data_IF_346814558408
#
_entry.id   IF_346814558408
#
_cell.length_a   1.000
_cell.length_b   1.000
_cell.length_c   1.000
_cell.angle_alpha   90.00
_cell.angle_beta   90.00
_cell.angle_gamma   90.00
#
_symmetry.space_group_name_H-M   'P 1'
#
loop_
_entity.id
_entity.type
_entity.pdbx_description
1 polymer ?
#
# COMPACT_ATOMS: atom_id res chain seq x y z
N UNK A 1 -15.47 59.36 21.58
CA UNK A 1 -15.77 59.16 20.65
C UNK A 1 -14.71 57.67 19.80
N UNK A 2 -15.37 56.58 19.98
CA UNK A 2 -14.28 55.83 19.30
C UNK A 2 -15.44 54.59 19.66
N UNK A 3 -16.44 53.86 18.80
CA UNK A 3 -17.13 52.87 19.07
C UNK A 3 -16.50 51.77 17.68
N UNK A 4 -16.07 50.80 18.49
CA UNK A 4 -15.41 49.65 18.02
C UNK A 4 -15.80 48.18 18.24
N UNK A 5 -17.32 47.88 17.54
CA UNK A 5 -17.74 46.50 17.11
C UNK A 5 -17.16 45.33 17.84
N UNK A 6 -18.50 44.75 18.93
CA UNK A 6 -19.03 43.51 19.34
C UNK A 6 -18.69 42.71 17.98
N UNK A 7 -18.16 41.55 17.77
CA UNK A 7 -18.41 40.58 16.92
C UNK A 7 -18.94 39.37 17.31
N UNK A 8 -19.94 39.08 17.35
CA UNK A 8 -20.94 38.00 17.47
C UNK A 8 -20.74 36.86 16.85
N UNK A 9 -19.59 35.95 16.73
CA UNK A 9 -19.38 34.68 16.13
C UNK A 9 -20.38 33.20 16.59
N UNK A 10 -20.96 33.26 15.81
CA UNK A 10 -22.19 31.85 15.63
C UNK A 10 -21.51 30.75 16.37
N UNK A 11 -22.06 30.21 17.65
CA UNK A 11 -21.64 28.99 18.39
C UNK A 11 -23.04 28.11 18.14
N UNK A 12 -23.12 27.29 17.03
CA UNK A 12 -24.11 26.55 16.75
C UNK A 12 -24.12 25.86 15.39
N UNK A 13 -23.27 24.85 15.40
CA UNK A 13 -23.42 23.46 13.93
C UNK A 13 -23.14 22.41 15.04
N UNK A 14 -22.61 22.23 15.68
CA UNK A 14 -21.77 20.75 16.53
C UNK A 14 -22.69 19.80 17.55
N UNK A 15 -24.09 19.69 17.09
CA UNK A 15 -24.83 18.85 17.72
C UNK A 15 -25.73 18.03 16.97
N UNK A 16 -25.56 17.03 15.79
CA UNK A 16 -26.25 16.16 15.56
C UNK A 16 -25.85 15.62 14.49
N UNK A 17 -24.48 14.86 14.98
CA UNK A 17 -23.96 12.97 13.79
C UNK A 17 -24.24 12.01 15.24
N UNK A 18 -25.07 11.69 15.98
CA UNK A 18 -25.18 10.45 16.59
C UNK A 18 -25.82 9.51 15.60
N UNK A 19 -25.01 8.26 15.76
CA UNK A 19 -25.91 7.24 14.84
C UNK A 19 -26.02 6.63 13.75
N UNK A 20 -24.60 6.51 13.21
CA UNK A 20 -24.61 5.05 12.29
C UNK A 20 -23.54 3.76 12.86
N UNK A 21 -24.45 2.88 12.39
CA UNK A 21 -23.43 1.79 13.34
C UNK A 21 -22.07 0.92 12.26
N UNK A 22 -20.77 1.00 12.72
CA UNK A 22 -19.61 1.02 12.58
C UNK A 22 -18.96 0.33 13.24
N UNK A 23 -19.40 -0.38 14.48
CA UNK A 23 -18.69 -0.89 15.61
C UNK A 23 -19.34 -1.98 15.84
N UNK A 24 -19.12 -2.97 15.00
CA UNK A 24 -19.39 -4.75 15.31
C UNK A 24 -18.91 -5.96 14.15
N UNK A 25 -17.44 -5.50 13.85
CA UNK A 25 -17.08 -6.41 12.68
C UNK A 25 -15.30 -6.27 13.01
N UNK A 26 -14.70 -6.19 14.23
CA UNK A 26 -13.10 -6.42 14.36
C UNK A 26 -13.24 -7.85 15.46
N UNK A 27 -13.80 -8.96 15.60
CA UNK A 27 -13.35 -9.72 16.60
C UNK A 27 -12.76 -11.20 16.01
N UNK A 28 -12.75 -10.93 14.72
CA UNK A 28 -12.55 -12.71 14.05
C UNK A 28 -11.18 -12.50 13.23
N UNK A 29 -10.79 -11.83 13.22
CA UNK A 29 -9.00 -12.13 12.76
C UNK A 29 -8.36 -12.65 13.44
N UNK A 30 -8.23 -13.67 13.39
CA UNK A 30 -7.53 -14.99 13.89
C UNK A 30 -6.15 -14.76 13.14
N UNK A 31 -4.73 -14.79 13.86
CA UNK A 31 -3.94 -15.19 13.68
C UNK A 31 -3.26 -15.87 12.56
N UNK A 32 -3.04 -15.89 10.86
CA UNK A 32 -2.43 -16.57 10.41
C UNK A 32 -1.02 -15.92 10.00
N UNK A 33 -0.21 -16.66 9.78
CA UNK A 33 1.01 -16.37 9.82
C UNK A 33 1.78 -15.44 8.51
N UNK A 34 2.65 -14.49 9.33
CA UNK A 34 3.31 -13.61 8.07
C UNK A 34 4.10 -14.57 7.18
N UNK A 35 4.11 -14.20 5.94
CA UNK A 35 4.54 -14.98 4.96
C UNK A 35 6.23 -14.46 5.21
N UNK A 36 7.69 -15.07 4.77
CA UNK A 36 8.76 -14.26 5.01
C UNK A 36 9.11 -13.78 3.50
N UNK A 37 9.58 -12.13 4.32
CA UNK A 37 9.93 -10.98 2.97
C UNK A 37 10.91 -11.20 2.40
N UNK A 38 11.27 -12.33 1.57
CA UNK A 38 12.40 -12.45 1.37
C UNK A 38 12.59 -12.87 -0.23
N UNK A 39 11.28 -13.02 -0.51
CA UNK A 39 10.33 -13.30 -2.27
C UNK A 39 10.03 -12.26 -3.22
N UNK A 40 9.86 -10.56 -2.65
CA UNK A 40 9.37 -9.68 -3.76
C UNK A 40 9.99 -9.05 -4.92
N UNK A 41 11.36 -8.57 -4.98
CA UNK A 41 11.62 -8.67 -6.10
C UNK A 41 11.81 -8.60 -7.80
N UNK A 42 11.29 -9.94 -7.94
CA UNK A 42 11.04 -11.37 -8.79
C UNK A 42 10.10 -10.40 -9.95
N UNK A 43 8.98 -9.94 -8.54
CA UNK A 43 7.48 -9.82 -9.48
C UNK A 43 7.51 -8.48 -10.64
N UNK A 44 7.86 -7.61 -9.77
CA UNK A 44 8.09 -6.20 -10.71
C UNK A 44 8.69 -6.30 -11.63
N UNK A 45 9.80 -7.30 -12.27
CA UNK A 45 10.18 -7.26 -13.97
C UNK A 45 9.15 -8.26 -14.79
N UNK A 46 8.55 -8.75 -14.31
CA UNK A 46 7.35 -9.70 -15.11
C UNK A 46 6.32 -8.61 -15.79
N UNK A 47 5.69 -7.20 -14.85
CA UNK A 47 5.01 -6.59 -15.10
C UNK A 47 4.94 -5.92 -16.55
N UNK A 48 6.65 -5.54 -16.65
CA UNK A 48 7.00 -4.66 -18.04
C UNK A 48 7.28 -5.06 -18.91
N UNK A 49 7.74 -6.45 -19.09
CA UNK A 49 7.51 -6.94 -20.47
C UNK A 49 6.20 -7.46 -21.35
N UNK A 50 5.26 -7.69 -20.28
CA UNK A 50 3.55 -7.88 -20.73
C UNK A 50 2.76 -6.51 -21.11
N UNK A 51 3.86 -5.49 -21.18
CA UNK A 51 3.01 -4.19 -21.62
C UNK A 51 3.72 -4.39 -23.39
N UNK A 52 4.40 -4.62 -23.35
CA UNK A 52 5.16 -4.78 -24.77
C UNK A 52 4.53 -5.94 -25.94
N UNK A 53 4.21 -6.71 -25.47
CA UNK A 53 3.43 -8.03 -26.00
C UNK A 53 2.29 -7.79 -26.29
N UNK A 54 1.63 -6.63 -26.09
CA UNK A 54 0.20 -6.33 -26.19
C UNK A 54 -0.15 -5.06 -27.75
N UNK A 55 1.26 -4.61 -27.60
CA UNK A 55 0.97 -4.13 -28.76
C UNK A 55 0.99 -4.97 -30.32
N UNK A 56 1.58 -5.80 -30.20
CA UNK A 56 1.63 -6.62 -31.66
C UNK A 56 0.39 -7.30 -31.84
N UNK A 57 -0.30 -7.45 -31.14
CA UNK A 57 -1.57 -7.91 -31.44
C UNK A 57 -2.45 -7.20 -32.03
N UNK A 58 -2.63 -6.07 -31.25
CA UNK A 58 -3.43 -5.21 -32.04
C UNK A 58 -3.26 -4.86 -33.81
N UNK A 59 -1.93 -5.29 -34.26
CA UNK A 59 -1.67 -4.94 -35.99
C UNK A 59 -2.17 -6.38 -36.60
N UNK A 60 -2.15 -7.49 -35.98
CA UNK A 60 -2.55 -8.53 -36.46
C UNK A 60 -3.98 -8.38 -36.80
N UNK A 61 -5.08 -8.08 -36.18
CA UNK A 61 -6.71 -7.96 -36.48
C UNK A 61 -6.73 -6.90 -37.38
N UNK A 62 -6.23 -5.79 -37.71
CA UNK A 62 -6.61 -5.05 -38.24
C UNK A 62 -6.46 -5.24 -40.21
N UNK A 63 -5.52 -6.31 -40.48
CA UNK A 63 -5.43 -6.80 -41.69
C UNK A 63 -6.58 -8.04 -42.55
N UNK A 64 -7.53 -8.56 -41.65
CA UNK A 64 -8.79 -9.25 -41.78
C UNK A 64 -9.58 -8.68 -41.99
N UNK A 65 -9.94 -8.50 -43.60
CA UNK A 65 -10.76 -7.65 -44.07
C UNK A 65 -11.62 -8.98 -45.08
N UNK A 66 -12.39 -9.77 -44.55
CA UNK A 66 -12.98 -10.65 -45.84
C UNK A 66 -13.54 -10.07 -47.30
N UNK A 67 -12.26 -9.86 -48.56
CA UNK A 67 -12.96 -10.10 -49.56
C UNK A 67 -13.81 -10.97 -49.99
N UNK A 68 -15.12 -11.38 -50.23
CA UNK A 68 -16.11 -12.27 -50.50
C UNK A 68 -16.27 -11.78 -52.17
N UNK A 69 -15.41 -12.51 -52.63
CA UNK A 69 -15.37 -12.73 -54.49
C UNK A 69 -16.57 -13.55 -54.60
N UNK A 70 -17.24 -12.70 -54.55
CA UNK A 70 -18.96 -13.15 -55.62
C UNK A 70 -18.13 -13.52 -57.28
N UNK A 71 -17.91 -15.40 -57.73
CA UNK A 71 -17.71 -15.69 -59.08
C UNK A 71 -19.04 -15.54 -59.50
N UNK A 72 -19.63 -14.99 -59.71
CA UNK A 72 -20.77 -15.25 -60.79
C UNK A 72 -20.26 -16.08 -62.41
N UNK A 73 -20.80 -17.54 -62.57
CA UNK A 73 -20.54 -17.73 -63.99
C UNK A 73 -21.47 -18.31 -64.21
N UNK A 74 -22.36 -17.46 -64.88
CA UNK A 74 -23.30 -18.42 -65.75
C UNK A 74 -22.79 -18.66 -67.21
N UNK A 75 -22.88 -19.96 -67.35
CA UNK A 75 -22.83 -20.95 -68.63
C UNK A 75 -24.12 -21.51 -68.73
N UNK A 76 -25.03 -21.46 -69.66
CA UNK A 76 -25.89 -22.13 -70.10
C UNK A 76 -25.95 -22.52 -71.69
N UNK A 77 -25.12 -23.34 -71.57
CA UNK A 77 -24.93 -23.75 -73.36
C UNK A 77 -26.79 -24.27 -73.74
N UNK A 78 -26.45 -23.96 -74.61
CA UNK A 78 -27.58 -24.03 -75.51
C UNK A 78 -28.11 -25.74 -75.97
N UNK A 79 -28.74 -26.66 -75.77
CA UNK A 79 -29.50 -27.27 -76.59
C UNK A 79 -31.00 -26.90 -76.87
N UNK A 80 -30.77 -26.85 -78.31
CA UNK A 80 -31.69 -26.64 -79.19
C UNK A 80 -32.68 -28.05 -79.14
N UNK A 81 -33.77 -27.91 -79.51
CA UNK A 81 -34.40 -29.49 -79.29
C UNK A 81 -36.21 -28.92 -79.55
N UNK A 82 -36.54 -29.65 -80.57
CA UNK A 82 -37.73 -29.19 -82.01
C UNK A 82 -38.31 -29.27 -81.28
N UNK A 83 -40.17 -28.62 -81.83
CA UNK A 83 -41.06 -27.57 -80.47
C UNK A 83 -41.90 -29.05 -81.72
N UNK A 84 -42.50 -30.01 -81.06
CA UNK A 84 -43.62 -30.42 -81.44
C UNK A 84 -44.11 -31.71 -80.63
N UNK A 85 -44.78 -31.77 -79.34
CA UNK A 85 -45.64 -32.76 -79.18
C UNK A 85 -45.99 -32.14 -77.95
N UNK A 86 -47.49 -31.83 -77.56
CA UNK A 86 -48.57 -32.62 -76.64
C UNK A 86 -48.45 -31.54 -75.60
N UNK A 87 -49.15 -30.16 -75.81
CA UNK A 87 -48.37 -28.72 -74.57
C UNK A 87 -50.21 -28.87 -73.98
N UNK A 88 -50.99 -29.90 -73.83
CA UNK A 88 -52.44 -29.41 -73.06
C UNK A 88 -52.34 -30.04 -71.38
N UNK A 89 -51.11 -30.57 -70.75
CA UNK A 89 -51.14 -30.69 -69.16
C UNK A 89 -50.39 -30.36 -68.47
N UNK A 90 -49.45 -29.34 -69.18
CA UNK A 90 -48.49 -29.11 -68.22
C UNK A 90 -48.37 -27.51 -67.08
N UNK A 91 -49.86 -27.11 -67.28
CA UNK A 91 -49.80 -25.62 -66.86
C UNK A 91 -50.57 -25.43 -65.17
N UNK A 92 -51.20 -26.56 -65.22
CA UNK A 92 -51.76 -27.01 -64.02
C UNK A 92 -50.72 -27.25 -62.46
N UNK A 93 -49.91 -27.96 -63.14
CA UNK A 93 -49.15 -28.44 -61.79
C UNK A 93 -48.37 -27.25 -61.58
N UNK A 94 -47.76 -26.13 -62.86
CA UNK A 94 -47.09 -25.06 -62.26
C UNK A 94 -47.32 -23.66 -61.21
N UNK A 95 -48.77 -23.95 -61.30
CA UNK A 95 -49.51 -22.66 -60.75
C UNK A 95 -49.16 -22.91 -58.53
N UNK A 96 -49.38 -25.03 -58.51
CA UNK A 96 -48.85 -24.90 -57.36
C UNK A 96 -48.06 -24.91 -56.16
N UNK A 97 -46.88 -25.30 -57.79
CA UNK A 97 -45.57 -24.88 -57.18
C UNK A 97 -44.90 -23.62 -56.73
N UNK A 98 -45.70 -22.73 -57.61
CA UNK A 98 -45.17 -21.20 -57.21
C UNK A 98 -46.05 -20.55 -56.29
N UNK A 99 -47.39 -21.47 -55.82
CA UNK A 99 -47.61 -20.93 -54.43
C UNK A 99 -46.92 -21.21 -53.40
N UNK A 100 -46.24 -22.87 -53.51
CA UNK A 100 -45.58 -23.50 -51.99
C UNK A 100 -44.30 -22.64 -52.51
N UNK A 101 -43.73 -21.95 -53.27
CA UNK A 101 -42.39 -21.38 -53.24
C UNK A 101 -42.58 -20.20 -52.43
N UNK A 102 -43.89 -19.37 -52.94
CA UNK A 102 -44.17 -17.91 -52.43
C UNK A 102 -44.91 -18.18 -50.68
N UNK A 103 -44.73 -18.93 -50.03
CA UNK A 103 -45.30 -19.76 -49.17
C UNK A 103 -43.97 -19.76 -48.23
N UNK A 104 -42.90 -20.23 -48.56
CA UNK A 104 -41.59 -20.82 -48.29
C UNK A 104 -40.69 -19.53 -48.15
N UNK A 105 -40.95 -18.61 -49.00
CA UNK A 105 -40.11 -17.47 -49.43
C UNK A 105 -40.81 -16.65 -48.26
N UNK A 106 -42.03 -16.55 -47.83
CA UNK A 106 -42.42 -15.44 -46.50
C UNK A 106 -42.28 -15.92 -45.29
N UNK A 107 -42.17 -17.19 -44.81
CA UNK A 107 -41.84 -17.94 -43.97
C UNK A 107 -40.45 -17.53 -43.55
N UNK A 108 -39.73 -18.00 -44.60
CA UNK A 108 -37.85 -17.85 -44.37
C UNK A 108 -38.10 -16.06 -44.15
N UNK A 109 -38.39 -15.05 -44.83
CA UNK A 109 -38.41 -13.47 -44.99
C UNK A 109 -38.83 -13.36 -43.79
N UNK A 110 -39.86 -14.22 -42.73
CA UNK A 110 -40.35 -13.68 -41.32
C UNK A 110 -39.69 -14.46 -40.71
N UNK A 111 -38.97 -15.58 -40.64
CA UNK A 111 -37.67 -15.84 -40.10
C UNK A 111 -37.17 -14.78 -39.78
N UNK A 112 -36.41 -14.34 -40.84
CA UNK A 112 -35.37 -14.00 -40.82
C UNK A 112 -34.95 -12.25 -40.56
N UNK A 113 -36.27 -11.79 -40.91
CA UNK A 113 -37.10 -10.70 -39.89
C UNK A 113 -36.73 -10.56 -38.48
N UNK A 114 -37.50 -11.95 -37.93
CA UNK A 114 -37.83 -12.20 -36.59
C UNK A 114 -36.19 -13.01 -35.78
N UNK A 115 -35.19 -12.99 -36.76
CA UNK A 115 -33.81 -13.44 -36.46
C UNK A 115 -33.24 -11.71 -36.20
N UNK A 116 -33.30 -10.77 -37.14
CA UNK A 116 -32.43 -9.75 -37.09
C UNK A 116 -33.39 -8.64 -35.65
N UNK A 117 -34.27 -8.58 -35.73
CA UNK A 117 -34.74 -7.99 -34.24
C UNK A 117 -34.15 -8.46 -33.10
N UNK A 118 -33.91 -10.38 -32.76
CA UNK A 118 -33.40 -10.61 -31.70
C UNK A 118 -31.86 -10.55 -31.84
N UNK A 119 -31.02 -10.27 -32.78
CA UNK A 119 -29.65 -9.75 -33.21
C UNK A 119 -29.47 -8.57 -32.36
N UNK A 120 -30.22 -7.67 -33.34
CA UNK A 120 -30.08 -6.08 -32.80
C UNK A 120 -30.54 -6.15 -31.56
N UNK A 121 -31.23 -6.72 -30.99
CA UNK A 121 -31.72 -6.65 -29.33
C UNK A 121 -30.33 -6.92 -28.46
N UNK A 122 -30.25 -7.87 -29.05
CA UNK A 122 -29.11 -8.83 -27.67
C UNK A 122 -27.77 -7.62 -28.13
N UNK A 123 -27.45 -7.03 -29.62
CA UNK A 123 -26.25 -6.29 -29.29
C UNK A 123 -26.63 -5.28 -29.23
N UNK A 124 -27.57 -4.46 -28.40
CA UNK A 124 -27.88 -3.12 -27.56
C UNK A 124 -27.76 -3.50 -26.59
N UNK A 125 -28.11 -5.06 -25.81
CA UNK A 125 -28.03 -5.07 -24.27
C UNK A 125 -26.32 -5.26 -24.19
N UNK A 126 -25.79 -6.15 -24.67
CA UNK A 126 -24.21 -6.06 -24.95
C UNK A 126 -23.76 -4.35 -24.97
N UNK A 127 -24.41 -3.95 -25.48
CA UNK A 127 -23.31 -2.62 -26.16
C UNK A 127 -24.07 -1.82 -24.95
N UNK A 128 -24.85 -1.70 -23.86
CA UNK A 128 -25.10 -0.94 -22.97
C UNK A 128 -23.99 -1.60 -21.46
N UNK A 129 -24.12 -3.08 -21.66
CA UNK A 129 -23.14 -3.83 -20.43
C UNK A 129 -21.35 -3.49 -20.41
N UNK A 130 -21.30 -2.95 -21.61
CA UNK A 130 -19.78 -2.74 -22.31
C UNK A 130 -19.54 -0.94 -21.82
N UNK A 131 -20.67 -0.56 -22.02
CA UNK A 131 -20.47 0.95 -21.03
C UNK A 131 -20.30 0.80 -19.69
N UNK A 132 -21.48 0.10 -18.87
CA UNK A 132 -21.05 0.03 -18.03
C UNK A 132 -20.02 -0.40 -16.56
N UNK A 133 -19.33 -1.55 -17.45
CA UNK A 133 -18.02 -1.98 -17.44
C UNK A 133 -16.97 -1.07 -17.68
N UNK A 134 -17.01 -0.35 -18.76
CA UNK A 134 -16.22 0.53 -18.49
C UNK A 134 -15.85 1.47 -18.08
N UNK A 135 -17.13 1.98 -17.05
CA UNK A 135 -17.30 2.96 -16.31
C UNK A 135 -16.81 2.33 -14.54
N UNK A 136 -17.32 1.14 -14.27
CA UNK A 136 -16.82 0.73 -13.46
C UNK A 136 -15.84 0.33 -13.27
N UNK A 137 -14.85 0.16 -14.88
CA UNK A 137 -13.74 -0.04 -14.73
C UNK A 137 -12.87 1.27 -14.39
N UNK A 138 -13.16 2.41 -14.94
CA UNK A 138 -12.34 3.74 -14.65
C UNK A 138 -12.84 4.01 -13.21
N UNK A 139 -13.51 3.96 -12.58
CA UNK A 139 -13.94 3.95 -11.39
C UNK A 139 -12.91 3.06 -10.43
N UNK A 140 -12.31 2.22 -10.70
CA UNK A 140 -11.84 1.22 -10.07
C UNK A 140 -10.35 1.91 -9.88
N UNK A 141 -10.13 2.36 -11.12
CA UNK A 141 -8.66 2.54 -11.70
C UNK A 141 -8.32 4.00 -10.67
N UNK A 142 -9.44 5.12 -10.64
CA UNK A 142 -9.13 6.28 -9.83
C UNK A 142 -9.33 5.81 -8.15
N UNK A 143 -9.76 4.79 -7.90
CA UNK A 143 -9.59 4.42 -6.53
C UNK A 143 -8.38 3.62 -6.10
N UNK A 144 -7.72 3.12 -7.13
CA UNK A 144 -6.30 2.60 -7.13
C UNK A 144 -5.08 3.67 -6.94
N UNK A 145 -5.69 4.96 -8.03
CA UNK A 145 -4.70 5.91 -7.62
C UNK A 145 -4.61 6.67 -6.20
N UNK A 146 -5.94 6.82 -6.07
CA UNK A 146 -6.12 7.25 -4.20
C UNK A 146 -5.26 6.15 -3.26
N UNK A 147 -5.07 4.88 -3.70
CA UNK A 147 -4.58 4.14 -2.51
C UNK A 147 -3.02 3.87 -2.53
N UNK A 148 -2.55 3.99 -3.88
CA UNK A 148 -1.29 4.39 -4.13
C UNK A 148 -0.89 5.83 -3.77
N UNK A 149 -1.15 6.85 -3.99
CA UNK A 149 -0.80 8.34 -3.28
C UNK A 149 -0.99 8.21 -1.74
N UNK A 150 -1.79 7.57 -1.30
CA UNK A 150 -2.01 7.31 0.56
C UNK A 150 -0.69 6.29 0.51
N UNK A 151 -0.94 5.43 0.45
CA UNK A 151 0.43 4.51 0.44
C UNK A 151 1.77 5.43 0.62
N UNK A 152 2.43 5.99 -0.43
CA UNK A 152 3.29 6.79 -0.85
C UNK A 152 3.31 7.78 0.63
N UNK A 153 2.39 8.58 1.06
CA UNK A 153 2.38 9.10 2.04
C UNK A 153 2.63 8.70 3.35
N UNK A 154 2.50 7.26 3.61
CA UNK A 154 2.61 6.53 4.47
C UNK A 154 3.99 6.42 4.57
N UNK A 155 4.38 5.86 3.79
CA UNK A 155 5.95 5.22 3.42
C UNK A 155 6.97 6.48 3.99
N UNK A 156 6.40 7.89 3.14
CA UNK A 156 7.63 9.20 3.53
C UNK A 156 7.45 9.85 4.99
N UNK A 157 6.21 9.07 5.74
CA UNK A 157 5.60 9.27 7.41
C UNK A 157 6.72 8.34 8.15
N UNK A 158 6.46 7.20 7.71
CA UNK A 158 7.83 5.99 8.43
C UNK A 158 9.42 6.29 8.06
N UNK A 159 9.73 6.77 7.15
CA UNK A 159 10.94 7.00 7.18
C UNK A 159 11.25 8.40 7.80
N UNK A 160 10.55 9.28 8.04
CA UNK A 160 10.94 10.27 8.67
C UNK A 160 10.88 10.21 10.39
N UNK A 161 10.02 8.93 10.60
CA UNK A 161 9.70 8.74 12.27
C UNK A 161 11.15 7.51 12.30
N UNK A 162 11.68 7.11 11.77
CA UNK A 162 13.12 6.35 11.22
C UNK A 162 13.97 7.09 11.83
N UNK A 163 14.09 8.62 10.85
CA UNK A 163 15.06 9.33 11.26
C UNK A 163 14.87 10.02 12.33
N UNK A 164 14.02 10.22 13.04
CA UNK A 164 14.11 10.99 13.98
C UNK A 164 13.97 9.83 15.32
N UNK A 165 14.11 8.61 15.47
CA UNK A 165 14.01 7.69 16.42
C UNK A 165 15.84 7.24 16.24
N UNK A 166 16.26 7.19 14.99
CA UNK A 166 18.06 6.70 15.32
C UNK A 166 18.65 8.37 15.86
N UNK A 167 17.76 9.51 15.44
CA UNK A 167 18.26 10.89 16.20
C UNK A 167 18.30 10.81 17.88
N UNK A 168 17.31 10.15 17.63
CA UNK A 168 16.49 10.06 19.71
C UNK A 168 18.07 8.86 20.59
N UNK A 169 18.16 7.48 19.70
CA UNK A 169 19.48 7.13 19.87
C UNK A 169 20.40 7.53 19.80
N UNK A 170 21.20 7.94 19.13
CA UNK A 170 21.89 8.60 19.41
C UNK A 170 22.14 9.36 20.50
N UNK A 171 21.24 10.64 21.22
CA UNK A 171 21.18 11.41 22.08
C UNK A 171 21.12 11.00 23.54
N UNK A 172 20.54 9.92 23.47
CA UNK A 172 20.34 8.29 24.22
C UNK A 172 21.81 8.10 24.65
N UNK A 173 22.44 7.53 23.84
CA UNK A 173 23.51 7.09 23.78
C UNK A 173 24.92 7.97 24.21
N UNK A 174 24.68 9.42 23.69
CA UNK A 174 25.74 10.09 23.82
C UNK A 174 25.20 10.48 26.20
N UNK A 175 24.14 10.71 26.04
CA UNK A 175 23.44 11.27 27.50
C UNK A 175 24.00 9.82 28.46
N UNK A 176 24.35 8.36 28.07
CA UNK A 176 23.90 7.40 28.42
C UNK A 176 26.11 7.38 28.79
N UNK A 177 26.45 7.97 27.94
CA UNK A 177 28.01 8.35 27.79
C UNK A 177 28.51 9.32 28.55
N UNK A 178 27.91 10.12 28.50
CA UNK A 178 28.25 10.99 29.45
C UNK A 178 28.02 11.25 30.47
N UNK A 179 26.45 10.21 31.50
CA UNK A 179 26.73 9.92 32.53
C UNK A 179 27.76 8.35 32.79
N UNK A 180 27.97 7.70 32.18
CA UNK A 180 29.05 6.81 32.11
C UNK A 180 30.21 7.22 32.53
N UNK A 181 31.22 8.60 31.87
CA UNK A 181 32.11 8.66 31.99
C UNK A 181 32.49 8.95 33.17
N UNK A 182 31.71 9.33 34.32
CA UNK A 182 31.70 9.68 35.81
C UNK A 182 31.87 8.66 36.85
N UNK A 183 31.34 7.56 36.14
CA UNK A 183 31.14 6.58 36.95
C UNK A 183 32.34 5.13 37.02
N UNK A 184 33.10 5.27 38.25
CA UNK A 184 34.33 4.00 38.48
C UNK A 184 33.38 2.95 38.77
N UNK A 185 33.70 1.62 38.29
CA UNK A 185 33.35 0.37 38.69
C UNK A 185 34.39 -0.34 39.50
N UNK A 186 33.67 -0.61 40.24
CA UNK A 186 34.22 -1.58 41.60
C UNK A 186 34.36 -3.38 41.19
N UNK A 187 34.96 -4.18 40.53
CA UNK A 187 34.88 -5.49 40.40
C UNK A 187 35.16 -6.08 41.54
N UNK A 188 34.16 -7.22 42.41
CA UNK A 188 35.00 -7.67 42.93
C UNK A 188 35.20 -7.57 44.72
N UNK A 189 34.06 -6.57 44.83
CA UNK A 189 34.28 -5.89 46.22
C UNK A 189 33.12 -7.02 46.89
N UNK A 190 33.65 -8.09 47.98
CA UNK A 190 32.98 -8.85 48.57
C UNK A 190 31.75 -8.74 49.46
N UNK A 191 30.74 -9.14 48.79
CA UNK A 191 29.10 -9.19 49.54
C UNK A 191 29.39 -9.36 50.92
N UNK A 192 29.77 -9.33 51.71
CA UNK A 192 30.23 -9.47 53.30
C UNK A 192 29.40 -8.34 53.75
N UNK A 193 27.93 -9.51 54.71
CA UNK A 193 26.86 -9.18 55.45
C UNK A 193 27.03 -7.84 56.29
N UNK A 194 26.54 -6.82 56.13
CA UNK A 194 25.85 -5.49 56.93
C UNK A 194 27.78 -4.89 56.92
N UNK A 195 28.72 -4.82 56.22
CA UNK A 195 29.64 -3.89 56.33
C UNK A 195 28.82 -2.72 55.22
N UNK A 196 28.46 -1.83 56.20
CA UNK A 196 28.01 -0.30 55.56
C UNK A 196 28.72 0.00 54.55
N UNK A 197 28.74 0.38 53.01
CA UNK A 197 29.72 0.84 52.00
C UNK A 197 30.12 2.29 52.25
N UNK A 198 29.63 2.56 53.56
CA UNK A 198 30.61 3.79 54.31
C UNK A 198 31.92 3.24 54.40
N UNK A 199 32.49 2.02 54.88
CA UNK A 199 33.59 1.18 55.34
C UNK A 199 34.75 1.60 54.37
N UNK A 200 33.99 1.49 53.42
CA UNK A 200 35.03 1.18 51.82
C UNK A 200 35.06 2.52 51.89
N UNK A 201 34.56 3.80 52.10
CA UNK A 201 35.00 5.26 52.14
C UNK A 201 36.08 5.42 52.80
N UNK A 202 35.96 4.32 54.01
CA UNK A 202 37.15 5.15 54.88
C UNK A 202 38.41 4.50 54.86
N UNK A 203 38.92 2.85 54.05
CA UNK A 203 39.70 2.10 54.27
C UNK A 203 40.57 2.53 52.42
N UNK A 204 39.80 1.42 51.51
CA UNK A 204 40.06 1.32 50.23
C UNK A 204 40.42 2.87 49.41
N UNK A 205 39.58 3.45 49.66
CA UNK A 205 39.39 4.55 48.52
C UNK A 205 40.26 6.02 48.87
N UNK A 206 40.59 6.40 50.26
CA UNK A 206 41.26 7.01 50.72
C UNK A 206 43.28 6.96 50.50
N UNK A 207 43.17 5.53 50.46
CA UNK A 207 44.43 4.62 49.60
C UNK A 207 44.77 4.82 48.70
N UNK A 208 43.79 4.51 47.68
CA UNK A 208 43.80 4.55 46.21
C UNK A 208 43.71 6.01 45.69
N UNK A 209 42.56 6.94 46.01
CA UNK A 209 42.44 8.05 45.90
C UNK A 209 42.62 9.42 46.65
N UNK A 210 43.81 9.85 47.07
CA UNK A 210 44.59 10.21 47.74
C UNK A 210 44.22 12.28 48.43
N UNK A 211 42.89 12.13 46.85
CA UNK A 211 42.56 13.79 46.85
C UNK A 211 40.85 13.94 46.78
N UNK A 212 40.07 12.93 46.90
CA UNK A 212 39.19 12.90 46.31
C UNK A 212 37.85 12.30 47.29
N UNK A 213 37.56 13.36 48.26
CA UNK A 213 36.65 13.51 49.37
C UNK A 213 34.86 13.29 48.54
N UNK A 214 34.54 12.18 47.78
CA UNK A 214 33.32 11.48 46.64
C UNK A 214 32.20 11.81 48.15
N UNK A 215 31.21 13.00 47.56
CA UNK A 215 30.05 13.17 48.27
C UNK A 215 29.35 11.50 47.91
N UNK A 216 29.52 11.27 47.20
CA UNK A 216 28.06 9.83 46.64
C UNK A 216 28.62 8.55 47.21
N UNK A 217 27.76 8.12 48.00
CA UNK A 217 28.20 6.78 48.89
C UNK A 217 27.93 5.81 47.24
N UNK A 218 28.80 5.20 47.30
CA UNK A 218 28.78 3.91 46.05
C UNK A 218 27.53 2.67 46.15
N UNK A 219 26.84 2.84 45.15
CA UNK A 219 25.59 2.23 45.02
C UNK A 219 26.33 0.66 44.02
N UNK A 220 25.27 -0.32 44.69
CA UNK A 220 25.39 -1.61 43.48
C UNK A 220 24.18 -1.53 42.57
N UNK A 221 24.82 -2.31 41.63
CA UNK A 221 24.59 -2.14 40.28
C UNK A 221 22.67 -2.95 40.31
N UNK A 222 22.79 -4.09 40.97
CA UNK A 222 21.68 -4.75 41.37
C UNK A 222 21.64 -5.09 42.51
N UNK A 223 20.16 -5.89 43.03
CA UNK A 223 19.73 -6.96 44.10
C UNK A 223 20.82 -8.04 43.33
N UNK A 224 21.02 -8.67 44.75
CA UNK A 224 22.79 -10.15 44.06
C UNK A 224 21.67 -10.74 44.13
N UNK A 225 21.82 -11.79 42.61
CA UNK A 225 21.14 -13.25 42.61
C UNK A 225 21.86 -14.11 43.38
N UNK A 226 21.00 -14.28 44.58
CA UNK A 226 21.15 -15.66 45.41
C UNK A 226 22.08 -16.81 45.07
N UNK A 227 22.00 -17.16 43.37
CA UNK A 227 22.72 -18.24 42.63
C UNK A 227 24.25 -17.99 41.96
N UNK A 228 24.24 -16.76 42.10
CA UNK A 228 25.60 -16.29 42.10
C UNK A 228 26.62 -16.00 42.73
N UNK A 229 27.72 -16.74 43.00
CA UNK A 229 29.15 -16.79 43.54
C UNK A 229 29.53 -15.47 43.52
N UNK A 230 29.64 -14.96 42.35
CA UNK A 230 30.37 -13.92 41.77
C UNK A 230 29.52 -12.34 42.76
N UNK A 231 30.70 -11.63 43.04
CA UNK A 231 30.28 -10.44 43.88
C UNK A 231 29.71 -9.46 42.67
N UNK A 232 28.83 -8.37 43.23
CA UNK A 232 27.97 -8.00 42.43
C UNK A 232 29.37 -6.08 41.88
N UNK A 233 28.92 -5.50 41.17
CA UNK A 233 29.25 -4.76 40.94
C UNK A 233 29.42 -3.54 41.78
N UNK A 234 29.73 -3.16 41.97
CA UNK A 234 29.37 -1.78 42.83
C UNK A 234 30.01 0.04 41.83
N UNK A 235 29.36 0.90 41.83
CA UNK A 235 29.14 1.95 41.25
C UNK A 235 29.78 3.14 41.87
N UNK A 236 30.99 3.87 41.92
CA UNK A 236 31.30 5.24 42.50
C UNK A 236 31.30 6.64 41.73
N UNK A 237 30.25 7.20 41.63
CA UNK A 237 30.05 8.58 41.41
C UNK A 237 31.51 9.20 41.25
N UNK A 238 32.27 9.61 40.33
CA UNK A 238 33.34 10.58 40.61
C UNK A 238 32.70 12.10 40.42
N UNK A 239 33.31 12.73 41.67
CA UNK A 239 33.15 14.21 40.93
C UNK A 239 33.46 14.71 39.73
N UNK A 240 33.01 14.92 38.88
CA UNK A 240 33.51 15.74 37.93
C UNK A 240 34.73 16.98 38.80
N UNK A 241 36.06 16.85 37.80
CA UNK A 241 36.82 17.74 37.95
C UNK A 241 36.32 18.84 37.76
N UNK A 242 35.35 19.93 38.82
CA UNK A 242 35.04 21.26 38.39
C UNK A 242 37.00 21.72 37.26
N UNK A 243 36.42 21.30 36.18
CA UNK A 243 38.15 22.38 35.86
C UNK A 243 38.24 23.79 36.90
N UNK A 244 39.04 23.99 37.24
CA UNK A 244 39.64 25.04 37.78
C UNK A 244 38.93 26.14 36.88
N UNK A 245 37.98 27.16 37.83
CA UNK A 245 38.03 28.14 36.42
C UNK A 245 38.51 29.46 36.68
N UNK A 246 39.70 28.72 35.68
CA UNK A 246 40.54 29.97 35.26
C UNK A 246 39.54 30.84 34.42
N UNK A 247 39.89 31.93 34.95
CA UNK A 247 38.80 33.08 35.20
C UNK A 247 38.88 33.42 33.89
N UNK A 248 37.95 32.92 32.75
CA UNK A 248 37.37 33.16 31.56
C UNK A 248 37.20 34.57 31.66
N UNK A 249 37.90 35.58 31.66
CA UNK A 249 37.92 37.11 31.50
C UNK A 249 37.42 37.20 30.22
N UNK A 250 36.02 37.58 30.86
CA UNK A 250 34.91 38.10 30.07
C UNK A 250 35.93 38.87 28.42
N UNK A 251 35.75 38.68 27.09
CA UNK A 251 35.73 39.56 26.56
C UNK A 251 35.20 40.93 26.32
N UNK A 252 35.74 41.93 26.95
CA UNK A 252 35.22 43.41 26.53
C UNK A 252 34.79 43.74 25.53
N UNK A 253 33.42 43.60 25.65
CA UNK A 253 32.62 44.21 24.36
C UNK A 253 32.61 45.16 24.14
N UNK A 254 33.67 46.64 24.95
CA UNK A 254 34.04 47.76 24.81
C UNK A 254 34.79 48.13 23.60
N UNK A 255 34.63 48.07 22.64
CA UNK A 255 35.06 49.12 21.37
C UNK A 255 33.96 49.57 20.64
N UNK A 256 33.87 50.61 20.30
CA UNK A 256 33.19 51.70 19.59
C UNK A 256 32.32 50.97 18.24
#
# INVERSE_FOLDING_TARGET
MGRGRTSNGDGSTLKELRSFGLLKAAKNLQLGGFPDTRHTNTMFQHRTKKAAETKDKAAFFAARTPQHKHTDTHTQDGVESDPDADHMGAQEYRTDTLLTTHLLQKMLDAAVSKMQVTITSALADIKTDITVIDARTSQLEGKMEDIDTAHTAIDNRLSEMEKRLSLHEAKLTDVEDRSHRHNIRLQGVPEEVGTRLNGLHGGILPTCLTRHTNRHAPIRSNTPNPQTTTPTDCHAKRRAHEAPLLSRKRPDTSRP
#
